data_IF_365174410901
#
_entry.id   IF_365174410901
#
_cell.length_a   1.000
_cell.length_b   1.000
_cell.length_c   1.000
_cell.angle_alpha   90.00
_cell.angle_beta   90.00
_cell.angle_gamma   90.00
#
_symmetry.space_group_name_H-M   'P 1'
#
loop_
_entity.id
_entity.type
_entity.pdbx_description
1 polymer ?
#
# COMPACT_ATOMS: atom_id res chain seq x y z
N UNK A 1 4.27 -20.18 12.02
CA UNK A 1 3.56 -18.40 11.64
C UNK A 1 2.43 -19.00 11.37
N UNK A 2 1.05 -18.14 12.40
CA UNK A 2 -0.58 -17.73 11.89
C UNK A 2 -0.29 -18.18 10.24
N UNK A 3 -1.81 -18.37 9.95
CA UNK A 3 -1.75 -18.57 8.61
C UNK A 3 -3.07 -17.02 8.17
N UNK A 4 -2.34 -16.61 7.07
CA UNK A 4 -3.01 -15.46 6.69
C UNK A 4 -4.48 -15.90 6.46
N UNK A 5 -5.79 -15.63 7.12
CA UNK A 5 -6.54 -16.02 6.63
C UNK A 5 -7.24 -15.37 4.89
N UNK A 6 -8.11 -16.45 4.59
CA UNK A 6 -8.61 -16.31 3.21
C UNK A 6 -9.29 -14.33 3.10
N UNK A 7 -8.49 -13.32 2.45
CA UNK A 7 -9.42 -12.22 2.43
C UNK A 7 -10.73 -12.20 1.67
N UNK A 8 -11.64 -11.42 1.95
CA UNK A 8 -13.01 -11.07 2.35
C UNK A 8 -13.30 -10.22 1.16
N UNK A 9 -13.30 -10.55 -0.25
CA UNK A 9 -13.05 -9.33 -1.42
C UNK A 9 -14.40 -8.46 -1.03
N UNK A 10 -14.46 -7.05 -1.16
CA UNK A 10 -15.29 -6.13 -1.47
C UNK A 10 -14.97 -5.26 -2.34
N UNK A 11 -15.93 -4.35 -2.98
CA UNK A 11 -15.12 -3.32 -3.85
C UNK A 11 -14.84 -2.19 -2.72
N UNK A 12 -13.99 -1.53 -2.37
CA UNK A 12 -13.00 -0.54 -1.70
C UNK A 12 -12.13 0.87 -2.56
N UNK A 13 -12.78 2.05 -2.23
CA UNK A 13 -12.30 3.31 -2.64
C UNK A 13 -11.25 3.58 -1.67
N UNK A 14 -10.02 3.62 -2.68
CA UNK A 14 -8.60 3.54 -2.27
C UNK A 14 -8.77 4.28 -1.30
N UNK A 15 -9.12 6.19 -1.13
CA UNK A 15 -8.76 7.12 -0.78
C UNK A 15 -9.44 6.98 0.72
N UNK A 16 -10.91 6.39 0.53
CA UNK A 16 -11.06 6.16 1.82
C UNK A 16 -10.62 5.02 3.20
N UNK A 17 -9.49 4.18 1.98
CA UNK A 17 -8.47 2.89 2.95
C UNK A 17 -7.52 4.13 3.60
N UNK A 18 -6.87 4.79 2.43
CA UNK A 18 -5.71 5.77 2.88
C UNK A 18 -6.11 6.79 4.24
N UNK A 19 -7.32 7.41 4.17
CA UNK A 19 -7.28 8.27 4.78
C UNK A 19 -8.20 7.68 6.47
N UNK A 20 -8.27 6.78 6.88
CA UNK A 20 -9.04 5.63 7.66
C UNK A 20 -7.20 5.21 8.18
N UNK A 21 -6.50 4.90 7.64
CA UNK A 21 -4.91 4.96 7.85
C UNK A 21 -4.45 5.82 8.62
N UNK A 22 -4.22 6.54 7.60
CA UNK A 22 -3.80 8.36 7.84
C UNK A 22 -4.04 8.47 9.01
N UNK A 23 -5.50 8.82 9.62
CA UNK A 23 -6.12 9.58 10.57
C UNK A 23 -6.03 8.87 11.67
N UNK A 24 -6.00 7.64 11.74
CA UNK A 24 -5.10 6.40 12.74
C UNK A 24 -3.79 6.42 13.22
N UNK A 25 -2.82 6.73 12.19
CA UNK A 25 -1.90 6.61 12.81
C UNK A 25 -1.19 8.10 12.57
N UNK A 26 -1.18 8.59 13.72
CA UNK A 26 -0.48 10.15 13.81
C UNK A 26 -0.72 10.90 12.82
N UNK A 27 -1.94 11.88 12.49
CA UNK A 27 -2.02 12.32 11.65
C UNK A 27 -0.87 13.42 11.21
N UNK A 28 0.18 13.72 11.96
CA UNK A 28 1.11 15.29 11.65
C UNK A 28 2.48 14.68 11.12
N UNK A 29 2.02 13.33 11.10
CA UNK A 29 3.54 13.39 10.59
C UNK A 29 3.40 12.30 9.00
N UNK A 30 1.92 12.09 9.21
CA UNK A 30 2.19 11.78 7.30
C UNK A 30 1.14 12.41 6.39
N UNK A 31 1.61 13.12 5.14
CA UNK A 31 1.10 13.88 4.15
C UNK A 31 0.60 13.33 3.14
N UNK A 32 -1.26 13.05 3.13
CA UNK A 32 -1.37 12.39 1.76
C UNK A 32 -1.22 13.61 0.17
N UNK A 33 -0.53 12.81 -0.79
CA UNK A 33 -0.50 13.63 -1.77
C UNK A 33 -1.76 13.38 -2.77
N UNK A 34 -2.64 12.34 -2.42
CA UNK A 34 -3.47 11.86 -3.71
C UNK A 34 -3.23 11.10 -3.92
N UNK A 35 -4.72 11.12 -4.97
CA UNK A 35 -4.68 10.33 -6.17
C UNK A 35 -6.30 10.73 -6.95
N UNK A 36 -6.37 9.98 -8.29
CA UNK A 36 -7.62 9.90 -9.02
C UNK A 36 -8.80 8.73 -7.90
N UNK A 37 -10.17 9.40 -8.11
CA UNK A 37 -10.82 8.16 -7.87
C UNK A 37 -11.03 6.66 -8.26
N UNK A 38 -9.92 5.51 -7.69
CA UNK A 38 -9.82 4.34 -8.10
C UNK A 38 -10.76 3.09 -7.12
N UNK A 39 -11.01 2.17 -7.65
CA UNK A 39 -12.15 1.41 -6.96
C UNK A 39 -10.78 -0.41 -7.27
N UNK A 40 -10.80 -1.13 -5.86
CA UNK A 40 -10.28 -2.07 -5.82
C UNK A 40 -10.88 -3.26 -5.55
N UNK A 41 -10.90 -4.47 -5.89
CA UNK A 41 -11.76 -5.35 -4.86
C UNK A 41 -10.25 -5.93 -3.59
N UNK A 42 -10.78 -6.19 -2.64
CA UNK A 42 -10.11 -6.06 -1.75
C UNK A 42 -10.91 -6.18 0.02
N UNK A 43 -10.27 -6.98 0.77
CA UNK A 43 -10.48 -6.90 1.99
C UNK A 43 -9.86 -6.30 2.94
N UNK A 44 -10.75 -5.06 3.24
CA UNK A 44 -10.86 -3.35 4.00
C UNK A 44 -9.73 -4.08 5.10
N UNK A 45 -9.32 -4.58 6.24
CA UNK A 45 -8.81 -4.83 7.22
C UNK A 45 -7.10 -5.68 6.82
N UNK A 46 -7.50 -6.11 5.82
CA UNK A 46 -6.31 -6.57 5.47
C UNK A 46 -5.03 -5.66 4.59
N UNK A 47 -6.13 -4.89 3.85
CA UNK A 47 -5.28 -3.72 2.92
C UNK A 47 -4.92 -2.71 3.99
N UNK A 48 -6.06 -2.39 4.77
CA UNK A 48 -5.40 -1.73 6.10
C UNK A 48 -4.09 -1.99 7.16
N UNK A 49 -4.04 -3.04 7.39
CA UNK A 49 -3.39 -3.67 8.15
C UNK A 49 -2.08 -3.76 7.54
N UNK A 50 -2.10 -4.08 6.20
CA UNK A 50 -0.22 -3.38 5.26
C UNK A 50 0.04 -2.40 5.46
N UNK A 51 -0.70 -1.29 5.30
CA UNK A 51 -0.90 0.09 4.98
C UNK A 51 -0.27 0.61 6.39
N UNK A 52 -0.86 0.33 7.63
CA UNK A 52 -0.58 0.50 8.98
C UNK A 52 1.07 -0.05 8.42
N UNK A 53 1.67 -0.88 8.43
CA UNK A 53 2.93 -1.56 8.75
C UNK A 53 3.79 -0.70 7.75
N UNK A 54 3.68 -0.32 6.76
CA UNK A 54 4.33 0.37 5.68
C UNK A 54 4.28 2.28 6.25
N UNK A 55 2.73 2.83 6.79
CA UNK A 55 2.97 3.87 6.88
C UNK A 55 3.78 3.89 8.72
N UNK A 56 4.07 2.95 9.56
CA UNK A 56 4.90 3.13 10.48
C UNK A 56 6.05 2.84 10.55
N UNK A 57 6.81 1.69 8.93
CA UNK A 57 7.77 2.00 8.64
C UNK A 57 8.71 3.06 8.10
N UNK A 58 7.37 3.86 7.59
CA UNK A 58 7.85 4.92 6.87
C UNK A 58 8.09 6.53 8.06
N UNK A 59 7.73 6.03 8.84
CA UNK A 59 7.18 7.19 10.16
C UNK A 59 8.84 6.83 11.44
N UNK A 60 9.10 5.73 11.18
CA UNK A 60 10.38 5.28 12.33
C UNK A 60 11.21 5.45 11.11
N UNK A 61 11.17 5.48 10.08
CA UNK A 61 12.72 5.92 9.35
C UNK A 61 12.97 7.07 9.51
N UNK A 62 11.76 8.00 9.37
CA UNK A 62 12.63 9.27 9.22
C UNK A 62 12.63 10.00 10.80
N UNK A 63 12.27 9.75 12.08
CA UNK A 63 12.59 9.69 13.30
C UNK A 63 14.32 10.43 13.88
N UNK A 64 14.93 9.71 13.03
CA UNK A 64 16.05 10.03 12.60
C UNK A 64 16.50 11.25 11.99
N UNK A 65 16.41 11.51 10.43
CA UNK A 65 16.26 12.19 9.63
C UNK A 65 15.92 13.77 10.08
N UNK A 66 14.04 13.69 10.55
CA UNK A 66 13.83 14.62 10.89
C UNK A 66 12.80 15.32 9.32
N UNK A 67 12.80 14.26 8.69
CA UNK A 67 12.19 13.97 7.22
C UNK A 67 10.95 13.64 7.11
N UNK A 68 9.81 13.95 6.33
CA UNK A 68 8.43 13.69 5.91
C UNK A 68 8.26 12.12 5.58
N UNK A 69 6.91 12.04 5.48
CA UNK A 69 6.39 11.19 5.33
C UNK A 69 5.33 11.37 4.28
N UNK A 70 5.12 10.41 3.04
CA UNK A 70 3.91 11.07 1.84
C UNK A 70 3.25 9.85 1.61
N UNK A 71 2.11 9.97 1.08
CA UNK A 71 1.33 8.30 0.96
C UNK A 71 0.18 9.02 -0.58
N UNK A 72 0.45 8.21 -1.73
CA UNK A 72 -0.44 8.49 -2.90
C UNK A 72 -0.35 7.25 -3.80
N UNK A 73 -1.61 7.50 -4.64
CA UNK A 73 -1.76 6.51 -5.70
C UNK A 73 -2.20 6.88 -6.76
N UNK A 74 -2.19 6.24 -7.73
CA UNK A 74 -2.03 6.35 -9.17
C UNK A 74 -2.61 4.73 -10.02
N UNK A 75 -3.55 5.67 -11.54
CA UNK A 75 -3.37 4.16 -12.01
C UNK A 75 -2.38 3.95 -12.43
N UNK A 76 -1.64 2.59 -13.45
CA UNK A 76 -0.73 2.56 -13.73
C UNK A 76 -0.54 2.70 -15.39
N UNK A 77 -0.06 3.37 -16.11
CA UNK A 77 -0.63 3.53 -17.30
C UNK A 77 0.01 2.18 -18.32
N UNK A 78 -0.72 1.97 -18.97
CA UNK A 78 -0.32 0.73 -19.93
C UNK A 78 -0.77 -0.54 -19.48
N UNK A 79 -0.63 -0.57 -18.28
CA UNK A 79 -0.68 -1.74 -17.24
C UNK A 79 -1.89 -3.05 -17.87
N UNK A 80 -2.09 -3.78 -18.37
CA UNK A 80 -2.54 -5.01 -18.46
C UNK A 80 -2.38 -6.38 -17.69
N UNK A 81 -4.08 -6.71 -16.69
CA UNK A 81 -4.93 -5.92 -16.63
C UNK A 81 -4.78 -4.37 -16.08
N UNK A 82 -5.69 -3.12 -16.03
CA UNK A 82 -5.60 -2.16 -15.46
C UNK A 82 -5.05 -2.50 -14.34
N UNK A 83 -3.92 -1.63 -13.46
CA UNK A 83 -3.50 -1.55 -12.25
C UNK A 83 -3.40 -0.34 -11.66
N UNK A 84 -3.48 -0.33 -10.03
CA UNK A 84 -3.34 0.96 -9.58
C UNK A 84 -2.06 0.36 -9.04
N UNK A 85 -1.24 1.60 -8.57
CA UNK A 85 0.12 2.31 -7.33
C UNK A 85 -0.37 2.88 -6.31
N UNK A 86 -0.61 2.36 -5.20
CA UNK A 86 -0.24 2.60 -4.46
C UNK A 86 0.87 2.87 -3.48
N UNK A 87 1.34 4.20 -3.11
CA UNK A 87 2.45 4.39 -2.48
C UNK A 87 3.11 5.29 -1.61
N UNK A 88 3.80 4.42 -0.90
CA UNK A 88 4.33 5.12 0.82
C UNK A 88 5.78 5.84 0.75
N UNK A 89 6.14 7.03 1.09
CA UNK A 89 7.66 7.64 0.64
C UNK A 89 8.26 8.25 1.50
N UNK A 90 9.04 8.08 2.48
CA UNK A 90 9.79 8.70 2.95
C UNK A 90 10.96 9.23 2.80
N UNK A 91 11.50 9.65 4.06
CA UNK A 91 12.99 10.80 3.74
C UNK A 91 13.62 10.35 4.89
N UNK A 92 13.68 9.28 5.23
CA UNK A 92 15.00 8.34 5.77
C UNK A 92 16.04 7.91 5.31
N UNK A 93 16.55 7.50 6.32
CA UNK A 93 18.25 6.74 5.23
C UNK A 93 18.30 5.92 4.01
N UNK A 94 17.14 5.60 3.96
CA UNK A 94 16.63 4.73 2.89
C UNK A 94 17.02 2.79 2.68
N UNK A 95 16.45 2.04 2.07
CA UNK A 95 17.43 0.89 2.62
C UNK A 95 18.82 0.38 2.04
N UNK A 96 19.27 -0.35 3.45
CA UNK A 96 20.59 -0.67 3.61
C UNK A 96 20.88 -1.99 2.90
N UNK A 97 20.23 -2.97 2.62
CA UNK A 97 20.22 -4.31 2.50
C UNK A 97 18.72 -4.96 2.18
N UNK A 98 18.65 -4.36 0.65
CA UNK A 98 17.31 -4.98 -0.23
C UNK A 98 16.75 -6.32 -0.05
N UNK A 99 18.22 -7.38 -0.08
CA UNK A 99 17.90 -8.56 -0.28
C UNK A 99 17.10 -9.31 0.59
N UNK A 100 17.30 -8.70 1.97
CA UNK A 100 16.14 -9.98 3.25
C UNK A 100 15.07 -8.84 3.75
N UNK A 101 14.78 -7.88 3.00
CA UNK A 101 13.27 -7.46 3.10
C UNK A 101 12.46 -8.04 3.61
N UNK A 102 11.65 -8.87 2.88
CA UNK A 102 11.20 -9.78 3.21
C UNK A 102 11.61 -11.30 3.57
N UNK A 103 12.50 -11.53 4.40
CA UNK A 103 12.85 -12.69 4.73
C UNK A 103 11.92 -12.64 6.24
N UNK A 104 11.33 -13.40 6.43
CA UNK A 104 10.67 -13.49 8.37
C UNK A 104 11.78 -13.37 9.38
N UNK A 105 11.61 -12.79 10.45
CA UNK A 105 12.17 -12.05 11.39
C UNK A 105 13.57 -11.78 11.30
N UNK A 106 13.57 -11.07 10.05
CA UNK A 106 14.34 -10.17 9.60
C UNK A 106 14.34 -8.82 10.24
N UNK A 107 14.83 -8.05 10.67
CA UNK A 107 15.06 -6.62 11.31
C UNK A 107 16.01 -5.87 11.60
N UNK A 108 15.75 -4.53 11.47
CA UNK A 108 17.01 -3.61 11.61
C UNK A 108 16.88 -2.93 12.97
N UNK A 109 15.51 -2.82 13.23
CA UNK A 109 14.80 -2.01 14.33
C UNK A 109 14.77 -2.86 15.69
N UNK A 110 15.13 -2.19 16.78
CA UNK A 110 14.74 -2.60 18.49
C UNK A 110 13.45 -2.95 18.43
N UNK A 111 13.60 -4.41 18.96
CA UNK A 111 11.96 -4.83 19.17
C UNK A 111 11.17 -4.96 18.40
N UNK A 112 11.57 -5.08 16.74
CA UNK A 112 10.76 -5.61 15.76
C UNK A 112 10.31 -7.12 15.72
N UNK A 113 9.69 -7.25 15.23
CA UNK A 113 9.34 -8.47 15.30
C UNK A 113 9.94 -9.32 13.66
N UNK A 114 10.00 -8.40 12.65
CA UNK A 114 10.62 -8.72 11.22
C UNK A 114 9.21 -9.38 10.44
N UNK A 115 8.12 -9.41 11.07
CA UNK A 115 6.97 -9.96 10.39
C UNK A 115 5.96 -8.91 9.46
N UNK A 116 6.46 -7.50 9.51
CA UNK A 116 5.54 -6.70 9.12
C UNK A 116 5.49 -6.25 7.38
N UNK A 117 6.52 -5.91 6.64
CA UNK A 117 6.64 -6.97 5.52
C UNK A 117 6.62 -8.31 4.67
N UNK A 118 7.06 -8.92 6.11
CA UNK A 118 6.43 -10.35 4.88
C UNK A 118 4.88 -10.36 4.78
N UNK A 119 4.31 -10.27 6.11
CA UNK A 119 2.70 -10.29 6.39
C UNK A 119 2.24 -9.25 5.37
N UNK A 120 2.63 -7.72 4.79
CA UNK A 120 2.09 -7.07 3.77
C UNK A 120 2.27 -7.48 2.40
N UNK A 121 3.55 -8.08 2.17
CA UNK A 121 3.34 -9.15 0.76
C UNK A 121 2.38 -10.11 0.72
N UNK A 122 2.70 -10.70 1.33
CA UNK A 122 1.25 -11.94 1.86
C UNK A 122 0.03 -11.19 1.63
N UNK A 123 -0.69 -10.25 2.11
CA UNK A 123 -1.48 -9.92 1.77
C UNK A 123 -1.48 -8.92 0.24
N UNK A 124 -0.57 -8.39 -0.34
CA UNK A 124 -0.54 -8.13 -1.56
C UNK A 124 -0.57 -9.06 -2.50
N UNK A 125 -0.62 -9.96 -2.55
CA UNK A 125 -0.33 -11.69 -3.48
C UNK A 125 -1.57 -12.54 -2.96
N UNK A 126 -1.96 -12.38 -1.55
CA UNK A 126 -3.59 -12.73 -1.34
C UNK A 126 -4.68 -11.37 -2.27
N UNK A 127 -4.66 -10.53 -2.80
CA UNK A 127 -5.30 -9.60 -3.53
C UNK A 127 -4.92 -9.87 -4.99
N UNK A 128 -4.13 -10.52 -5.40
CA UNK A 128 -3.63 -10.68 -6.61
C UNK A 128 -2.65 -9.44 -7.42
N UNK A 129 -1.71 -9.06 -5.96
CA UNK A 129 -0.91 -7.58 -6.41
C UNK A 129 0.38 -8.01 -6.12
N UNK A 130 1.12 -6.97 -5.74
CA UNK A 130 2.93 -6.94 -5.39
C UNK A 130 3.02 -5.60 -4.38
N UNK A 131 4.15 -5.79 -4.03
CA UNK A 131 4.62 -5.01 -3.10
C UNK A 131 6.21 -5.26 -3.23
N UNK A 132 6.68 -3.76 -3.69
CA UNK A 132 8.38 -3.61 -3.62
C UNK A 132 8.57 -2.41 -3.13
N UNK A 133 9.65 -2.64 -2.33
CA UNK A 133 10.65 -1.09 -1.94
C UNK A 133 11.51 -1.13 -2.78
N UNK A 134 11.79 0.13 -2.88
CA UNK A 134 13.25 0.46 -3.38
C UNK A 134 13.46 2.14 -2.73
N UNK A 135 14.80 2.77 -2.98
CA UNK A 135 15.23 3.73 -2.71
C UNK A 135 15.04 4.55 -3.60
N UNK A 136 14.50 5.92 -3.24
CA UNK A 136 14.24 7.27 -4.08
C UNK A 136 15.24 7.66 -4.76
N UNK A 137 15.15 7.56 -6.28
CA UNK A 137 16.09 8.03 -7.20
C UNK A 137 16.19 9.79 -6.94
N UNK A 138 15.12 10.44 -6.58
CA UNK A 138 15.33 12.17 -6.18
C UNK A 138 16.01 12.58 -5.63
N UNK A 139 16.01 11.54 -3.82
CA UNK A 139 16.31 11.71 -2.50
C UNK A 139 16.38 10.72 -2.04
N UNK A 140 17.01 11.06 -0.78
CA UNK A 140 16.93 9.96 0.38
C UNK A 140 15.99 9.25 0.47
N UNK A 141 15.76 8.27 1.04
CA UNK A 141 14.33 7.56 1.50
C UNK A 141 14.09 6.51 0.91
N UNK A 142 12.88 6.04 1.24
CA UNK A 142 12.11 4.52 0.45
C UNK A 142 10.94 5.14 -0.02
N UNK A 143 10.66 4.50 -1.29
CA UNK A 143 9.47 4.13 -1.77
C UNK A 143 9.12 2.74 -1.12
N UNK A 144 8.04 2.14 -0.56
CA UNK A 144 6.68 1.31 -0.95
C UNK A 144 6.32 0.98 -1.78
N UNK A 145 5.60 0.60 -2.74
CA UNK A 145 5.02 0.36 -3.99
C UNK A 145 3.73 -0.63 -3.66
N UNK A 146 2.55 -0.47 -3.48
CA UNK A 146 1.63 -1.47 -3.19
C UNK A 146 1.18 -1.71 -4.51
N UNK A 147 0.98 -2.67 -5.80
CA UNK A 147 0.22 -2.73 -7.04
C UNK A 147 -0.98 -3.58 -6.47
N UNK A 148 -2.16 -3.30 -7.29
CA UNK A 148 -3.68 -4.07 -7.34
C UNK A 148 -4.22 -3.71 -8.54
N UNK A 149 -4.69 -4.76 -8.47
CA UNK A 149 -5.76 -5.01 -9.75
C UNK A 149 -7.00 -4.08 -9.66
N UNK A 150 -6.83 -3.28 -10.63
CA UNK A 150 -8.31 -2.80 -10.39
C UNK A 150 -9.37 -2.67 -10.93
N UNK A 151 -10.68 -2.50 -10.49
CA UNK A 151 -12.08 -2.78 -10.90
C UNK A 151 -11.84 -2.41 -12.18
N UNK A 152 -12.39 -3.48 -13.18
CA UNK A 152 -13.11 -3.24 -14.44
C UNK A 152 -13.81 -1.76 -13.99
N UNK A 153 -14.08 -0.96 -14.63
CA UNK A 153 -15.30 0.45 -14.63
C UNK A 153 -16.46 -0.40 -14.53
N UNK A 154 -17.16 -0.62 -14.11
CA UNK A 154 -18.54 -1.43 -14.20
C UNK A 154 -19.07 -1.01 -15.45
N UNK A 155 -19.07 -2.23 -16.75
CA UNK A 155 -19.76 -1.80 -18.11
C UNK A 155 -21.21 -1.19 -17.04
N UNK A 156 -21.38 -0.08 -17.74
CA UNK A 156 -22.95 0.84 -17.83
C UNK A 156 -23.24 -0.40 -18.70
N UNK A 157 -24.30 -0.93 -18.51
CA UNK A 157 -24.99 -2.11 -19.82
C UNK A 157 -25.91 -0.45 -19.88
N UNK A 158 -26.02 -0.36 -21.50
CA UNK A 158 -27.26 -0.07 -21.65
C UNK A 158 -28.42 -0.32 -21.84
N UNK A 159 -29.30 0.33 -20.96
CA UNK A 159 -30.73 0.31 -20.34
C UNK A 159 -31.05 -0.22 -21.79
N UNK A 160 -31.24 -1.35 -22.37
CA UNK A 160 -32.39 -1.31 -24.27
C UNK A 160 -33.39 -1.49 -23.84
N UNK A 161 -33.98 -0.29 -24.06
CA UNK A 161 -35.87 0.02 -23.80
C UNK A 161 -36.07 -1.27 -24.11
N UNK A 162 -36.63 -1.87 -23.41
CA UNK A 162 -38.01 -2.62 -23.03
C UNK A 162 -39.22 -1.57 -23.33
N UNK A 163 -39.29 -1.31 -24.49
CA UNK A 163 -40.91 -0.81 -25.08
C UNK A 163 -41.38 -1.62 -26.29
N UNK A 164 -42.28 -2.38 -26.30
CA UNK A 164 -43.12 -3.15 -26.84
C UNK A 164 -44.24 -2.39 -27.90
#
# INVERSE_FOLDING_TARGET
LAKLPAPKLAALDVSAVVDRVVTLEKPHAIEIAGGPQLTVHGDSDQLEQLLINLTRNAVDAVRETGGGVRVGWQRLPGSSPPTMELWVEDEGPGLSNTGNLFVPFFTTKPGGSGIGLVLSRQIAEAHGGSLTLENRADRSGCRASLRLPLQPAASREPLLARSS
#
